data_IF_673293203064
#
_entry.id   IF_673293203064
#
_cell.length_a   1.000
_cell.length_b   1.000
_cell.length_c   1.000
_cell.angle_alpha   90.00
_cell.angle_beta   90.00
_cell.angle_gamma   90.00
#
_symmetry.space_group_name_H-M   'P 1'
#
loop_
_entity.id
_entity.type
_entity.pdbx_description
1 polymer ?
#
# COMPACT_ATOMS: atom_id res chain seq x y z
N UNK A 1 16.50 16.50 -39.02
CA UNK A 1 15.77 15.62 -40.02
C UNK A 1 14.03 16.01 -40.09
N UNK A 2 13.66 16.66 -41.16
CA UNK A 2 12.14 16.71 -41.41
C UNK A 2 11.79 15.93 -41.87
N UNK A 3 10.56 14.98 -41.22
CA UNK A 3 10.11 13.50 -41.65
C UNK A 3 8.92 14.21 -42.80
N UNK A 4 9.03 13.71 -43.76
CA UNK A 4 7.33 13.92 -44.14
C UNK A 4 6.26 12.73 -43.78
N UNK A 5 5.21 13.38 -43.38
CA UNK A 5 4.40 13.19 -42.67
C UNK A 5 3.05 12.06 -43.82
N UNK A 6 3.03 12.76 -44.95
CA UNK A 6 2.20 12.41 -45.82
C UNK A 6 2.63 13.02 -47.11
N UNK A 7 2.17 12.79 -47.45
CA UNK A 7 1.79 13.02 -49.52
C UNK A 7 0.86 13.46 -49.78
N UNK A 8 0.48 14.56 -50.69
CA UNK A 8 -1.07 14.62 -50.96
C UNK A 8 -1.05 14.79 -52.29
N UNK A 9 -2.04 14.34 -53.36
CA UNK A 9 -2.07 14.11 -54.66
C UNK A 9 -3.19 14.68 -54.94
N UNK A 10 -3.84 15.60 -56.47
CA UNK A 10 -4.45 15.27 -57.26
C UNK A 10 -4.50 14.64 -58.19
N UNK A 11 -5.70 14.00 -58.83
CA UNK A 11 -6.25 13.51 -59.97
C UNK A 11 -6.23 14.11 -61.29
N UNK A 12 -6.11 15.85 -61.17
CA UNK A 12 -6.10 16.53 -62.24
C UNK A 12 -4.98 16.11 -63.37
N UNK A 13 -4.93 15.56 -64.46
CA UNK A 13 -4.35 15.20 -65.34
C UNK A 13 -2.94 16.67 -65.73
N UNK A 14 -1.79 16.37 -65.45
CA UNK A 14 -0.68 17.45 -66.42
C UNK A 14 -1.29 18.05 -68.01
N UNK A 15 -2.08 19.10 -67.67
CA UNK A 15 -2.54 19.74 -68.74
C UNK A 15 -2.89 21.06 -67.97
N UNK A 16 -1.28 22.00 -68.41
CA UNK A 16 -1.43 23.51 -68.46
C UNK A 16 -2.22 24.45 -66.75
N UNK A 17 -2.53 23.82 -65.71
CA UNK A 17 -3.21 24.13 -65.02
C UNK A 17 -1.28 23.92 -63.89
N UNK A 18 -0.62 24.68 -63.88
CA UNK A 18 0.10 24.47 -62.63
C UNK A 18 -0.34 24.56 -60.85
N UNK A 19 -0.11 23.54 -60.43
CA UNK A 19 -0.92 23.26 -58.86
C UNK A 19 -0.46 23.89 -57.85
N UNK A 20 -0.55 24.70 -57.24
CA UNK A 20 -0.59 24.76 -55.93
C UNK A 20 -1.02 24.07 -54.38
N UNK A 21 -0.92 24.17 -53.91
CA UNK A 21 -1.02 23.22 -52.13
C UNK A 21 -0.98 24.13 -51.21
N UNK A 22 -2.26 24.41 -50.35
CA UNK A 22 -2.21 24.90 -49.27
C UNK A 22 -2.61 24.23 -48.14
N UNK A 23 -2.73 25.03 -47.06
CA UNK A 23 -2.75 24.00 -45.65
C UNK A 23 -3.11 24.98 -44.51
N UNK A 24 -4.42 24.45 -44.15
CA UNK A 24 -4.90 25.26 -43.03
C UNK A 24 -5.50 24.28 -42.24
N UNK A 25 -5.91 25.14 -40.94
CA UNK A 25 -6.42 24.18 -39.60
C UNK A 25 -5.64 23.97 -38.35
N UNK A 26 -5.02 23.21 -37.57
CA UNK A 26 -4.86 23.13 -36.69
C UNK A 26 -3.37 23.19 -36.59
N UNK A 27 -2.70 23.87 -36.38
CA UNK A 27 -1.53 24.32 -36.56
C UNK A 27 -0.38 24.24 -37.69
N UNK A 28 -1.73 24.74 -38.92
CA UNK A 28 -0.88 25.11 -39.99
C UNK A 28 0.19 26.09 -39.97
N UNK A 29 1.16 26.25 -40.50
CA UNK A 29 2.30 27.60 -40.63
C UNK A 29 2.75 27.55 -39.31
N UNK A 30 2.82 26.57 -38.45
CA UNK A 30 3.35 26.83 -37.44
C UNK A 30 4.19 25.63 -36.41
N UNK A 31 3.00 24.19 -36.39
CA UNK A 31 3.60 23.27 -36.16
C UNK A 31 3.86 22.44 -37.65
N UNK A 32 2.64 22.28 -38.33
CA UNK A 32 3.31 21.60 -39.71
C UNK A 32 2.80 23.03 -41.08
N UNK A 33 3.49 22.05 -41.96
CA UNK A 33 3.86 23.44 -43.42
C UNK A 33 3.24 22.14 -44.45
N UNK A 34 2.91 22.71 -45.55
CA UNK A 34 3.14 21.60 -46.86
C UNK A 34 4.24 22.29 -47.72
N UNK A 35 4.64 21.76 -48.63
CA UNK A 35 5.55 21.97 -49.82
C UNK A 35 4.66 22.33 -50.59
N UNK A 36 4.64 23.72 -51.44
CA UNK A 36 3.47 23.90 -52.02
C UNK A 36 2.99 23.45 -53.21
N UNK A 37 4.80 22.91 -53.95
CA UNK A 37 4.70 22.54 -55.08
C UNK A 37 4.70 21.02 -55.28
N UNK A 38 4.99 19.91 -54.19
CA UNK A 38 5.31 18.62 -53.99
C UNK A 38 3.52 18.04 -53.29
N UNK A 39 2.93 18.97 -52.70
CA UNK A 39 1.73 18.75 -51.97
C UNK A 39 2.70 17.44 -49.89
N UNK A 40 4.04 17.82 -50.18
CA UNK A 40 4.51 17.14 -48.48
C UNK A 40 4.23 17.83 -47.51
N UNK A 41 3.55 16.94 -46.59
CA UNK A 41 3.40 17.31 -45.00
C UNK A 41 4.55 17.50 -44.28
N UNK A 42 5.24 18.51 -43.83
CA UNK A 42 6.42 18.26 -42.86
C UNK A 42 5.68 18.95 -41.76
N UNK A 43 6.29 18.25 -40.52
CA UNK A 43 6.80 18.72 -38.95
C UNK A 43 7.32 20.08 -38.97
N UNK A 44 7.51 21.12 -38.62
CA UNK A 44 8.04 21.77 -37.96
C UNK A 44 8.72 22.18 -36.42
N UNK A 45 7.81 21.34 -35.85
CA UNK A 45 8.58 21.43 -34.55
C UNK A 45 8.34 19.23 -33.98
N UNK A 46 8.37 19.01 -32.74
CA UNK A 46 8.78 17.81 -32.32
C UNK A 46 7.25 17.84 -31.96
N UNK A 47 6.63 16.75 -31.89
CA UNK A 47 5.02 16.27 -31.68
C UNK A 47 5.35 15.45 -30.14
N UNK A 48 4.04 15.80 -29.29
CA UNK A 48 4.23 15.10 -27.99
C UNK A 48 2.59 14.53 -28.31
N UNK A 49 2.07 13.56 -27.96
CA UNK A 49 1.03 13.08 -27.90
C UNK A 49 0.12 13.34 -26.12
N UNK A 50 0.84 13.19 -25.14
CA UNK A 50 0.40 13.73 -24.29
C UNK A 50 0.17 15.34 -24.20
N UNK A 51 0.73 15.82 -25.14
CA UNK A 51 0.32 17.30 -25.30
C UNK A 51 -1.02 17.32 -26.11
N UNK A 52 -1.28 16.61 -27.12
CA UNK A 52 -1.83 16.70 -28.11
C UNK A 52 -2.06 15.65 -29.48
N UNK A 53 -2.81 14.70 -29.07
CA UNK A 53 -2.82 13.29 -29.93
C UNK A 53 -3.22 13.60 -31.38
N UNK A 54 -4.07 14.68 -31.20
CA UNK A 54 -4.54 14.20 -32.92
C UNK A 54 -4.77 15.98 -33.65
N UNK A 55 -4.98 15.97 -34.71
CA UNK A 55 -4.80 17.63 -35.51
C UNK A 55 -5.54 17.36 -36.72
N UNK A 56 -6.50 18.65 -36.44
CA UNK A 56 -7.34 18.40 -37.77
C UNK A 56 -7.10 19.54 -38.65
N UNK A 57 -6.71 19.03 -40.26
CA UNK A 57 -6.16 19.69 -40.45
C UNK A 57 -6.81 20.08 -41.98
N UNK A 58 -7.10 20.92 -43.11
CA UNK A 58 -7.64 21.13 -44.38
C UNK A 58 -6.43 21.09 -45.30
N UNK A 59 -6.45 20.77 -46.30
CA UNK A 59 -5.73 20.89 -47.65
C UNK A 59 -6.69 21.53 -48.97
N UNK A 60 -5.76 22.53 -49.84
CA UNK A 60 -6.63 22.38 -51.10
C UNK A 60 -5.70 22.81 -51.91
N UNK A 61 -6.00 22.29 -53.52
CA UNK A 61 -5.09 22.55 -54.55
C UNK A 61 -5.67 23.73 -55.18
N UNK A 62 -4.75 24.91 -55.32
CA UNK A 62 -5.41 25.65 -55.96
C UNK A 62 -4.43 26.02 -57.78
N UNK A 63 -4.69 26.92 -58.23
CA UNK A 63 -4.07 27.19 -59.79
C UNK A 63 -3.47 28.57 -58.56
N UNK A 64 -1.43 28.28 -59.39
CA UNK A 64 -1.30 29.04 -59.07
C UNK A 64 -0.68 30.35 -59.39
N UNK A 65 -1.58 30.67 -59.93
CA UNK A 65 -1.74 31.68 -61.20
C UNK A 65 -2.74 32.75 -60.23
N UNK A 66 -3.73 32.37 -60.41
CA UNK A 66 -5.23 33.04 -59.85
C UNK A 66 -5.34 32.73 -58.04
N UNK A 67 -4.78 31.68 -57.92
CA UNK A 67 -5.53 31.13 -56.65
C UNK A 67 -6.50 30.67 -56.62
N UNK A 68 -7.34 30.29 -57.32
CA UNK A 68 -8.69 29.72 -57.28
C UNK A 68 -8.37 28.32 -57.05
N UNK A 69 -9.63 27.92 -56.04
CA UNK A 69 -10.01 26.43 -55.76
C UNK A 69 -9.79 25.38 -56.82
N UNK A 70 -8.92 24.40 -57.32
CA UNK A 70 -9.33 23.59 -58.57
C UNK A 70 -9.71 22.22 -58.26
N UNK A 71 -9.73 21.93 -56.79
CA UNK A 71 -10.70 21.09 -55.51
C UNK A 71 -11.50 21.53 -54.50
N UNK A 72 -12.47 21.30 -54.06
CA UNK A 72 -12.75 21.50 -53.01
C UNK A 72 -12.10 21.18 -52.02
N UNK A 73 -11.95 21.94 -50.77
CA UNK A 73 -11.10 21.54 -49.50
C UNK A 73 -11.30 19.99 -48.96
N UNK A 74 -9.93 19.36 -49.21
CA UNK A 74 -9.91 18.24 -48.31
C UNK A 74 -9.68 18.45 -46.78
N UNK A 75 -10.64 17.47 -45.74
CA UNK A 75 -10.22 17.70 -44.58
C UNK A 75 -9.83 16.31 -43.91
N UNK A 76 -8.61 16.16 -43.04
CA UNK A 76 -7.92 14.91 -42.80
C UNK A 76 -7.55 15.04 -41.70
N UNK A 77 -6.98 13.93 -40.80
CA UNK A 77 -6.01 14.20 -39.15
C UNK A 77 -5.22 13.36 -39.32
N UNK A 78 -4.58 14.01 -38.82
CA UNK A 78 -2.92 13.87 -38.38
C UNK A 78 -3.35 13.27 -36.89
N UNK A 79 -2.65 11.55 -37.15
CA UNK A 79 -2.42 11.13 -35.66
C UNK A 79 -1.64 11.13 -34.91
N UNK A 80 -0.81 11.32 -33.71
CA UNK A 80 0.30 11.13 -33.27
C UNK A 80 0.32 10.26 -32.94
N UNK A 81 1.78 9.45 -33.19
CA UNK A 81 1.94 7.87 -32.30
C UNK A 81 2.87 8.32 -31.38
N UNK A 82 2.24 7.17 -30.12
CA UNK A 82 3.26 7.24 -28.67
C UNK A 82 4.61 6.52 -29.35
N UNK A 83 5.21 7.37 -28.13
CA UNK A 83 6.30 6.39 -28.13
C UNK A 83 6.25 6.59 -26.41
N UNK A 84 7.29 5.46 -25.61
CA UNK A 84 7.38 5.21 -24.56
C UNK A 84 8.05 6.02 -23.51
N UNK A 85 7.90 7.65 -23.38
CA UNK A 85 8.85 8.46 -22.72
C UNK A 85 7.87 9.11 -21.36
N UNK A 86 6.69 8.10 -20.94
CA UNK A 86 6.40 8.58 -19.58
C UNK A 86 6.44 7.52 -18.81
N UNK A 87 7.08 7.31 -17.58
CA UNK A 87 7.36 6.41 -16.61
C UNK A 87 5.71 6.41 -15.57
N UNK A 88 5.53 4.99 -15.53
CA UNK A 88 4.48 5.01 -14.16
C UNK A 88 4.48 5.56 -13.15
N UNK A 89 3.55 6.52 -12.67
CA UNK A 89 3.67 7.33 -11.64
C UNK A 89 2.52 6.88 -10.77
N UNK A 90 3.08 6.46 -9.51
CA UNK A 90 1.91 5.89 -8.28
C UNK A 90 0.84 7.32 -7.96
N UNK A 91 -0.22 7.22 -7.79
CA UNK A 91 -1.30 7.82 -7.66
C UNK A 91 -0.98 8.81 -6.23
N UNK A 92 -0.23 7.92 -4.90
CA UNK A 92 -0.46 8.39 -3.71
C UNK A 92 0.90 7.89 -3.25
N UNK A 93 1.60 8.20 -2.14
CA UNK A 93 2.97 7.57 -1.87
C UNK A 93 3.49 8.58 -0.24
N UNK A 94 4.17 8.39 0.79
CA UNK A 94 4.09 6.63 0.83
C UNK A 94 2.78 6.18 1.44
N UNK A 95 2.47 5.11 1.07
CA UNK A 95 1.49 4.03 1.38
C UNK A 95 1.63 3.48 3.05
N UNK A 96 0.67 3.56 4.22
CA UNK A 96 0.15 3.33 5.04
C UNK A 96 -0.76 1.93 5.28
N UNK A 97 -0.48 0.68 5.82
CA UNK A 97 -1.21 -0.24 5.88
C UNK A 97 -1.35 -0.74 7.28
N UNK A 98 -2.33 -1.96 7.92
CA UNK A 98 -1.95 -2.30 9.23
C UNK A 98 -2.62 -3.87 8.61
N UNK A 99 -1.87 -4.74 8.70
CA UNK A 99 -2.37 -6.30 8.80
C UNK A 99 -1.96 -7.13 10.57
N UNK A 100 -3.45 -7.61 10.54
CA UNK A 100 -3.51 -8.63 12.25
C UNK A 100 -2.13 -9.52 11.69
N UNK A 101 -1.05 -9.52 12.75
CA UNK A 101 -0.11 -10.07 12.68
C UNK A 101 -0.41 -11.90 13.07
N UNK A 102 0.28 -12.89 12.55
CA UNK A 102 -0.04 -13.97 12.73
C UNK A 102 -1.08 -14.33 11.52
N UNK A 103 -1.27 -13.51 10.72
CA UNK A 103 -2.27 -13.46 9.50
C UNK A 103 -2.02 -14.78 8.37
N UNK A 104 -2.65 -15.35 7.77
CA UNK A 104 -2.51 -16.73 6.93
C UNK A 104 -1.80 -16.09 5.86
N UNK A 105 -1.50 -16.94 5.12
CA UNK A 105 -0.48 -16.78 3.80
C UNK A 105 -1.94 -15.95 2.51
N UNK A 106 -1.76 -14.94 1.71
CA UNK A 106 -2.79 -14.11 0.90
C UNK A 106 -3.80 -13.39 1.86
N UNK A 107 -3.41 -13.05 2.95
CA UNK A 107 -5.00 -12.05 3.59
C UNK A 107 -4.59 -10.47 2.84
N UNK A 108 -5.27 -9.86 2.25
CA UNK A 108 -4.86 -8.59 1.95
C UNK A 108 -4.39 -7.96 3.05
N UNK A 109 -3.56 -7.06 2.38
CA UNK A 109 -3.04 -6.02 3.13
C UNK A 109 -3.28 -4.43 2.49
N UNK A 110 -3.15 -3.58 1.46
CA UNK A 110 -3.59 -3.15 0.69
C UNK A 110 -3.27 -2.89 -0.92
N UNK A 111 -3.66 -1.94 -1.25
CA UNK A 111 -3.41 -2.06 -3.05
C UNK A 111 -2.71 -0.30 -3.27
N UNK A 112 -1.44 -0.56 -4.25
CA UNK A 112 -1.28 0.13 -4.56
C UNK A 112 -1.47 0.58 -6.31
N UNK A 113 -1.76 1.92 -6.50
CA UNK A 113 -1.64 2.05 -7.73
C UNK A 113 -1.09 3.47 -8.43
N UNK A 114 -1.04 2.88 -9.85
CA UNK A 114 0.01 3.67 -10.71
C UNK A 114 -0.64 3.55 -11.46
N UNK A 115 -0.48 5.45 -12.96
CA UNK A 115 -0.54 5.47 -13.88
C UNK A 115 0.46 5.47 -14.88
N UNK A 116 0.64 5.16 -15.78
CA UNK A 116 1.17 5.54 -16.97
C UNK A 116 0.51 6.32 -17.84
N UNK A 117 0.85 7.52 -18.54
CA UNK A 117 0.55 8.81 -19.64
C UNK A 117 0.62 8.28 -20.74
N UNK A 118 1.33 7.22 -21.30
CA UNK A 118 1.63 6.63 -22.51
C UNK A 118 0.23 6.00 -23.20
N UNK A 119 -0.21 5.79 -24.24
CA UNK A 119 -1.18 5.22 -24.86
C UNK A 119 -1.42 4.06 -24.09
N UNK A 120 -2.48 3.46 -23.74
CA UNK A 120 -3.04 2.14 -23.13
C UNK A 120 -3.65 1.54 -24.22
N UNK A 121 -3.90 1.49 -25.40
CA UNK A 121 -4.83 0.84 -26.17
C UNK A 121 -3.74 0.28 -27.78
N UNK A 122 -2.89 0.83 -27.69
CA UNK A 122 -1.33 0.46 -28.78
C UNK A 122 -0.01 0.22 -28.14
N UNK A 123 0.17 -0.22 -28.39
CA UNK A 123 1.28 -0.72 -27.51
C UNK A 123 1.36 -1.65 -26.17
N UNK A 124 2.81 -1.62 -25.95
CA UNK A 124 2.89 -2.11 -24.29
C UNK A 124 3.45 -0.75 -23.33
N UNK A 125 2.91 0.63 -24.22
CA UNK A 125 4.12 1.50 -23.25
C UNK A 125 3.25 2.00 -21.97
N UNK A 126 1.71 2.31 -21.66
CA UNK A 126 1.13 2.42 -21.12
C UNK A 126 0.90 0.76 -19.87
N UNK A 127 1.16 -0.19 -20.55
CA UNK A 127 1.00 -1.20 -19.53
C UNK A 127 2.10 -1.61 -18.23
N UNK A 128 1.30 -1.50 -17.12
CA UNK A 128 1.93 -1.33 -15.91
C UNK A 128 1.76 -2.86 -15.75
N UNK A 129 3.19 -3.32 -14.88
CA UNK A 129 3.07 -4.43 -14.28
C UNK A 129 3.94 -4.12 -12.93
N UNK A 130 3.15 -4.59 -11.89
CA UNK A 130 3.89 -4.28 -10.16
C UNK A 130 4.73 -5.34 -9.77
N UNK A 131 5.72 -4.94 -8.72
CA UNK A 131 6.76 -5.69 -8.57
C UNK A 131 7.35 -5.32 -6.87
N UNK A 132 7.61 -6.62 -6.25
CA UNK A 132 8.19 -6.02 -4.74
C UNK A 132 10.07 -5.74 -5.24
N UNK A 133 10.27 -4.40 -4.97
CA UNK A 133 12.32 -4.82 -5.38
C UNK A 133 12.50 -5.06 -3.49
N UNK A 134 11.91 -4.64 -2.62
CA UNK A 134 11.71 -4.80 -0.73
C UNK A 134 11.22 -5.44 0.09
N UNK A 135 10.93 -6.10 0.93
CA UNK A 135 9.84 -6.80 1.53
C UNK A 135 9.13 -8.29 1.37
N UNK A 136 10.31 -9.05 0.61
CA UNK A 136 10.59 -10.73 0.41
C UNK A 136 11.12 -10.90 2.23
N UNK A 137 10.40 -12.03 2.01
CA UNK A 137 9.66 -12.83 1.64
C UNK A 137 8.42 -12.58 2.54
N UNK A 138 8.26 -11.89 3.27
CA UNK A 138 6.93 -11.27 4.28
C UNK A 138 5.80 -11.11 3.01
N UNK A 139 5.42 -10.42 2.05
CA UNK A 139 4.62 -9.71 1.26
C UNK A 139 4.77 -10.20 -0.14
N UNK A 140 3.81 -10.30 -0.52
CA UNK A 140 3.53 -10.50 -2.44
C UNK A 140 2.24 -9.62 -3.08
N UNK A 141 2.65 -9.18 -4.01
CA UNK A 141 2.12 -8.15 -4.94
C UNK A 141 1.61 -8.81 -6.21
N UNK A 142 0.12 -8.49 -6.27
CA UNK A 142 -0.57 -9.02 -7.51
C UNK A 142 0.41 -7.90 -9.06
N UNK A 143 0.78 -8.75 -9.77
CA UNK A 143 1.64 -8.30 -10.79
C UNK A 143 0.42 -6.96 -11.62
N UNK A 144 -0.65 -7.26 -11.76
CA UNK A 144 -1.85 -6.63 -12.65
C UNK A 144 -2.66 -5.36 -11.37
N UNK A 145 -2.72 -6.41 -10.72
CA UNK A 145 -3.85 -5.02 -9.15
C UNK A 145 -3.38 -4.12 -8.24
N UNK A 146 -2.00 -4.29 -8.24
CA UNK A 146 -0.97 -4.08 -7.05
C UNK A 146 -1.12 -4.29 -5.64
N UNK A 147 -2.44 -5.33 -5.85
CA UNK A 147 -2.87 -5.60 -4.26
C UNK A 147 -1.36 -6.45 -3.88
N UNK A 148 -1.11 -6.21 -2.34
CA UNK A 148 -0.15 -6.14 -1.72
C UNK A 148 -1.08 -7.78 -0.56
N UNK A 149 -0.39 -8.35 -0.42
CA UNK A 149 -0.72 -9.67 0.47
C UNK A 149 0.45 -10.29 1.27
N UNK A 150 0.01 -10.81 2.72
CA UNK A 150 0.71 -11.92 3.47
C UNK A 150 1.43 -12.80 2.64
N UNK A 151 2.72 -13.08 2.58
CA UNK A 151 3.11 -14.53 1.92
C UNK A 151 3.99 -15.06 3.32
N UNK A 152 4.07 -14.64 3.93
CA UNK A 152 4.37 -15.38 5.09
C UNK A 152 3.05 -15.50 6.30
N UNK A 153 2.89 -17.45 7.20
CA UNK A 153 1.92 -16.91 8.16
C UNK A 153 2.15 -16.37 9.53
N UNK A 154 3.99 -16.11 9.59
CA UNK A 154 4.46 -16.21 11.07
C UNK A 154 4.75 -14.63 10.87
N UNK A 155 4.53 -14.08 10.86
CA UNK A 155 4.86 -12.61 11.01
C UNK A 155 3.73 -12.03 12.71
N UNK A 156 5.03 -12.30 13.42
CA UNK A 156 4.62 -11.67 14.47
C UNK A 156 5.04 -10.27 15.16
N UNK A 157 4.19 -9.57 15.83
CA UNK A 157 4.55 -8.57 16.42
C UNK A 157 5.41 -8.30 17.33
N UNK A 158 5.37 -8.67 18.31
CA UNK A 158 6.15 -9.17 19.49
C UNK A 158 8.04 -9.37 19.14
N UNK A 159 8.04 -9.85 18.36
CA UNK A 159 9.28 -10.17 17.10
C UNK A 159 9.66 -8.89 16.08
N UNK A 160 8.84 -8.27 15.60
CA UNK A 160 8.72 -7.32 14.77
C UNK A 160 7.33 -6.36 14.06
N UNK A 161 7.12 -5.47 14.49
CA UNK A 161 5.88 -4.90 14.43
C UNK A 161 5.80 -4.07 13.01
N UNK A 162 6.76 -3.45 12.61
CA UNK A 162 7.06 -3.21 11.27
C UNK A 162 7.88 -3.57 10.25
N UNK A 163 7.45 -3.02 8.91
CA UNK A 163 7.38 -3.73 7.79
C UNK A 163 7.77 -2.58 6.41
N UNK A 164 8.99 -1.97 5.96
CA UNK A 164 8.91 -1.44 4.72
C UNK A 164 9.11 -1.99 3.61
N UNK A 165 8.01 -1.80 2.47
CA UNK A 165 7.79 -2.98 1.41
C UNK A 165 8.15 -2.00 -0.38
N UNK A 166 9.30 -1.54 -0.43
CA UNK A 166 9.57 -1.08 -1.87
C UNK A 166 8.63 -1.24 -2.60
N UNK A 167 7.84 -1.23 -3.41
CA UNK A 167 7.14 -1.57 -4.55
C UNK A 167 7.99 -0.93 -6.36
N UNK A 168 7.80 -1.27 -7.27
CA UNK A 168 7.99 -0.94 -8.80
C UNK A 168 6.98 -1.34 -9.50
N UNK A 169 6.63 -0.30 -9.89
CA UNK A 169 5.76 -0.32 -11.21
C UNK A 169 6.39 0.10 -12.55
N UNK A 170 6.38 -1.05 -13.33
CA UNK A 170 7.12 -0.81 -14.57
C UNK A 170 6.03 -0.97 -16.11
N UNK A 171 6.57 -0.28 -16.88
CA UNK A 171 5.46 0.02 -18.40
C UNK A 171 6.09 -1.24 -19.26
N UNK A 172 5.68 -1.20 -20.11
CA UNK A 172 6.15 -2.00 -21.35
C UNK A 172 5.92 -3.44 -20.90
N UNK A 173 4.64 -3.61 -19.76
CA UNK A 173 4.75 -5.17 -19.77
C UNK A 173 5.36 -5.83 -18.77
N UNK A 174 6.21 -5.01 -17.83
CA UNK A 174 7.88 -5.50 -17.25
C UNK A 174 8.51 -6.05 -17.90
N UNK A 175 9.08 -5.57 -19.19
CA UNK A 175 9.69 -6.24 -20.58
C UNK A 175 11.60 -5.49 -20.00
N UNK A 176 12.24 -5.67 -20.56
CA UNK A 176 13.60 -5.07 -20.20
C UNK A 176 13.10 -3.61 -21.62
N UNK A 177 13.63 -2.60 -21.35
CA UNK A 177 13.84 -1.31 -22.38
C UNK A 177 12.37 -0.45 -21.44
N UNK A 178 11.52 -1.01 -20.66
CA UNK A 178 10.86 -0.56 -20.31
C UNK A 178 10.73 0.45 -18.92
N UNK A 179 10.48 2.10 -18.43
CA UNK A 179 10.59 2.78 -17.62
C UNK A 179 9.50 1.90 -16.15
N UNK A 180 10.58 3.10 -15.18
CA UNK A 180 9.49 2.41 -14.01
C UNK A 180 9.33 3.37 -12.72
N UNK A 181 8.87 3.95 -12.02
CA UNK A 181 8.30 4.14 -10.98
C UNK A 181 8.38 3.54 -9.71
N UNK A 182 9.09 3.93 -8.73
CA UNK A 182 8.59 3.39 -7.53
C UNK A 182 8.13 4.19 -6.18
N UNK A 183 7.19 3.37 -5.36
CA UNK A 183 7.04 3.68 -4.08
C UNK A 183 7.02 2.90 -2.70
N UNK A 184 6.81 3.37 -1.24
CA UNK A 184 7.19 2.69 -0.73
C UNK A 184 5.95 2.54 0.52
N UNK A 185 5.54 1.49 1.17
CA UNK A 185 4.41 1.22 1.46
C UNK A 185 4.87 0.79 3.22
N UNK A 186 4.40 1.22 4.01
CA UNK A 186 4.83 1.05 5.21
C UNK A 186 3.68 0.16 6.34
N UNK A 187 3.69 -1.22 6.70
CA UNK A 187 3.34 -1.80 6.91
C UNK A 187 3.15 -1.82 8.79
N UNK A 188 2.11 -1.87 9.50
CA UNK A 188 2.22 -2.14 10.66
C UNK A 188 1.65 -3.50 11.22
N UNK A 189 1.57 -4.47 11.89
CA UNK A 189 1.09 -5.48 12.61
C UNK A 189 0.29 -5.12 13.77
N UNK A 190 -0.65 -5.20 13.65
CA UNK A 190 -1.93 -5.15 14.28
C UNK A 190 -2.05 -6.10 15.26
N UNK A 191 -2.10 -5.70 16.99
CA UNK A 191 -1.56 -7.17 17.87
C UNK A 191 -3.04 -8.08 18.04
N UNK A 192 -2.74 -9.27 18.05
CA UNK A 192 -3.78 -10.23 18.42
C UNK A 192 -3.35 -10.71 19.70
N UNK A 193 -4.78 -11.42 20.01
CA UNK A 193 -4.31 -11.69 22.07
C UNK A 193 -3.97 -13.20 21.57
N UNK A 194 -2.51 -13.59 21.52
CA UNK A 194 -2.13 -14.55 21.10
C UNK A 194 -0.81 -14.93 22.42
N UNK A 195 -0.23 -13.93 23.32
CA UNK A 195 0.70 -14.42 24.17
C UNK A 195 -0.52 -13.94 25.74
N UNK A 196 -0.60 -15.31 26.47
CA UNK A 196 -0.50 -15.56 27.67
C UNK A 196 0.02 -14.73 28.89
N UNK A 197 -0.20 -14.14 29.80
CA UNK A 197 0.18 -13.47 30.90
C UNK A 197 1.09 -14.33 31.74
N UNK A 198 2.13 -14.07 31.81
CA UNK A 198 3.39 -14.82 33.00
C UNK A 198 3.62 -14.22 33.85
N UNK A 199 3.79 -15.15 35.33
CA UNK A 199 4.59 -14.63 36.18
C UNK A 199 5.94 -14.69 36.28
N UNK A 200 6.90 -14.17 36.64
CA UNK A 200 8.64 -14.26 36.89
C UNK A 200 8.82 -15.00 37.34
N UNK A 201 8.02 -16.00 38.65
CA UNK A 201 8.38 -17.12 39.32
C UNK A 201 6.95 -17.57 39.33
N UNK A 202 7.65 -19.17 39.47
CA UNK A 202 6.02 -20.25 40.02
C UNK A 202 6.01 -20.18 41.06
N UNK A 203 6.58 -19.97 42.12
CA UNK A 203 6.16 -19.75 43.48
C UNK A 203 6.52 -18.32 44.01
N UNK A 204 5.68 -17.71 44.67
CA UNK A 204 6.12 -16.50 45.41
C UNK A 204 5.88 -16.79 46.94
N UNK A 205 7.12 -16.01 48.21
CA UNK A 205 6.59 -16.41 49.36
C UNK A 205 6.56 -15.45 50.17
N UNK A 206 5.78 -15.21 50.31
CA UNK A 206 4.96 -13.83 51.13
C UNK A 206 5.18 -13.88 52.11
N UNK A 207 5.50 -13.39 53.34
CA UNK A 207 4.91 -13.11 54.86
C UNK A 207 4.31 -11.95 55.78
N UNK A 208 3.33 -12.34 56.65
CA UNK A 208 2.41 -11.29 57.07
C UNK A 208 2.54 -11.86 58.34
N UNK A 209 2.77 -10.48 59.40
CA UNK A 209 2.46 -10.45 60.86
C UNK A 209 0.92 -11.49 61.15
N UNK A 210 0.65 -12.31 62.16
CA UNK A 210 -0.25 -12.58 62.64
C UNK A 210 -1.51 -11.15 63.08
N UNK A 211 -0.46 -10.59 63.63
CA UNK A 211 -0.88 -8.85 64.79
C UNK A 211 -1.85 -8.46 63.24
N UNK A 212 -1.23 -8.49 61.85
CA UNK A 212 -1.59 -7.53 60.80
C UNK A 212 -3.24 -7.38 60.83
N UNK A 213 -4.00 -6.28 60.65
CA UNK A 213 -5.45 -5.84 60.65
C UNK A 213 -5.46 -6.75 59.67
N UNK A 214 -7.24 -7.30 59.02
CA UNK A 214 -7.97 -7.03 58.43
C UNK A 214 -7.75 -5.89 57.42
N UNK A 215 -7.55 -6.48 55.64
CA UNK A 215 -7.56 -5.19 55.12
C UNK A 215 -5.82 -5.06 54.99
N UNK A 216 -4.59 -5.28 55.29
CA UNK A 216 -3.92 -5.20 55.22
C UNK A 216 -2.73 -6.06 54.11
N UNK A 217 -2.45 -5.10 52.98
CA UNK A 217 -1.63 -5.93 52.21
C UNK A 217 -0.33 -6.91 52.25
N UNK A 218 -0.58 -8.13 52.16
CA UNK A 218 0.56 -9.26 52.36
C UNK A 218 1.55 -9.39 51.27
N UNK A 219 1.32 -8.97 50.00
CA UNK A 219 2.59 -8.76 49.21
C UNK A 219 1.64 -8.48 47.47
N UNK A 220 2.62 -8.12 46.97
CA UNK A 220 2.43 -7.61 45.16
C UNK A 220 2.98 -9.19 44.62
N UNK A 221 2.04 -9.32 42.94
CA UNK A 221 2.77 -9.75 42.22
C UNK A 221 2.38 -9.80 41.28
N UNK A 222 3.06 -9.39 39.93
CA UNK A 222 2.69 -9.02 38.74
C UNK A 222 2.77 -10.23 37.53
N UNK A 223 1.99 -10.47 36.86
CA UNK A 223 2.07 -10.94 35.18
C UNK A 223 2.25 -9.95 34.24
N UNK A 224 3.75 -10.62 33.42
CA UNK A 224 3.73 -9.75 31.90
C UNK A 224 3.22 -10.46 30.73
N UNK A 225 2.23 -9.70 29.98
CA UNK A 225 2.04 -9.72 28.92
C UNK A 225 2.79 -9.20 28.03
N UNK A 226 2.76 -9.90 26.71
CA UNK A 226 3.67 -9.20 25.72
C UNK A 226 3.06 -8.66 24.48
N UNK A 227 1.86 -8.77 24.34
CA UNK A 227 0.45 -8.36 23.91
C UNK A 227 0.64 -6.85 24.14
N UNK A 228 -0.05 -5.96 23.37
CA UNK A 228 -0.50 -4.44 23.51
C UNK A 228 -1.84 -3.98 23.99
N UNK A 229 -1.86 -3.03 24.57
CA UNK A 229 -2.75 -2.01 24.85
C UNK A 229 -4.44 -3.38 25.70
N UNK A 230 -5.79 -3.75 25.46
CA UNK A 230 -6.65 -4.23 26.03
C UNK A 230 -5.98 -5.81 25.90
N UNK A 231 -5.33 -6.02 25.42
CA UNK A 231 -4.76 -7.96 24.82
C UNK A 231 -3.67 -8.04 26.35
N UNK A 232 -2.82 -7.26 26.78
CA UNK A 232 -2.11 -7.27 27.36
C UNK A 232 -2.98 -6.46 29.12
N UNK A 233 -4.28 -6.29 28.99
CA UNK A 233 -4.72 -5.93 30.32
C UNK A 233 -4.55 -7.39 31.41
N UNK A 234 -4.38 -8.07 32.80
CA UNK A 234 -4.35 -8.62 33.57
C UNK A 234 -5.37 -8.39 34.75
N UNK A 235 -6.15 -9.62 34.67
CA UNK A 235 -7.08 -10.26 35.70
C UNK A 235 -6.32 -11.26 36.86
N UNK A 236 -6.37 -10.63 38.14
CA UNK A 236 -6.01 -11.64 39.02
C UNK A 236 -7.23 -12.34 39.74
N UNK A 237 -6.97 -13.48 40.32
CA UNK A 237 -7.59 -14.27 41.48
C UNK A 237 -7.30 -15.37 41.64
N UNK A 238 -7.64 -15.51 43.10
CA UNK A 238 -7.26 -17.03 43.70
C UNK A 238 -8.31 -18.02 44.37
N UNK A 239 -7.93 -19.10 43.29
CA UNK A 239 -8.37 -20.30 43.08
C UNK A 239 -8.36 -20.80 44.76
N UNK A 240 -9.44 -21.53 44.97
CA UNK A 240 -9.17 -22.32 46.22
C UNK A 240 -8.37 -23.21 46.66
N UNK A 241 -8.14 -23.27 47.98
CA UNK A 241 -6.91 -24.29 48.39
C UNK A 241 -6.72 -24.17 49.98
N UNK A 242 -5.48 -24.66 50.32
CA UNK A 242 -5.27 -24.84 51.83
C UNK A 242 -5.14 -23.87 52.12
N UNK A 243 -6.34 -23.28 52.78
CA UNK A 243 -6.26 -21.31 53.75
C UNK A 243 -7.07 -21.06 52.89
N UNK A 244 -8.94 -21.66 52.66
CA UNK A 244 -9.25 -20.93 52.03
C UNK A 244 -10.29 -19.54 52.61
N UNK A 245 -10.29 -17.96 52.08
CA UNK A 245 -10.87 -17.49 52.73
C UNK A 245 -10.31 -16.18 53.65
N UNK A 246 -9.19 -16.80 53.81
CA UNK A 246 -7.97 -15.93 54.82
C UNK A 246 -7.25 -14.82 53.91
N UNK A 247 -7.45 -14.92 52.47
CA UNK A 247 -6.80 -13.76 51.52
C UNK A 247 -7.68 -13.38 50.64
N UNK A 248 -7.52 -11.86 50.28
CA UNK A 248 -8.11 -11.53 49.24
C UNK A 248 -7.30 -11.02 47.85
N UNK A 249 -7.86 -11.01 46.83
CA UNK A 249 -6.70 -10.41 45.61
C UNK A 249 -7.38 -9.11 44.99
N UNK A 250 -6.73 -7.83 44.73
CA UNK A 250 -7.20 -6.68 43.95
C UNK A 250 -6.46 -6.45 43.00
N UNK A 251 -6.87 -6.17 41.38
CA UNK A 251 -5.97 -5.83 40.42
C UNK A 251 -5.73 -4.01 40.12
N UNK A 252 -4.09 -3.60 40.67
CA UNK A 252 -4.34 -2.52 40.41
C UNK A 252 -4.08 -1.65 38.77
N UNK A 253 -5.48 -0.80 38.67
CA UNK A 253 -5.47 -0.67 36.87
C UNK A 253 -4.64 -0.19 36.47
N UNK A 254 -3.44 0.76 37.30
CA UNK A 254 -2.79 1.62 36.62
C UNK A 254 -1.38 0.77 36.18
N UNK A 255 -1.15 -0.15 38.05
CA UNK A 255 0.58 -0.80 37.53
C UNK A 255 0.22 -2.48 37.04
N UNK A 256 -0.63 -2.38 36.86
CA UNK A 256 -1.14 -4.12 36.38
C UNK A 256 -0.87 -5.06 37.42
N UNK A 257 -0.36 -4.63 38.94
CA UNK A 257 0.22 -5.53 40.06
C UNK A 257 -1.51 -6.29 40.82
N UNK A 258 -1.07 -7.21 40.97
CA UNK A 258 -2.22 -8.36 41.81
C UNK A 258 -1.66 -7.44 43.12
N UNK A 259 -2.52 -7.37 44.08
CA UNK A 259 -2.36 -6.99 45.72
C UNK A 259 -3.10 -7.91 46.20
N UNK A 260 -2.30 -8.94 47.05
CA UNK A 260 -2.73 -9.64 47.90
C UNK A 260 -3.52 -9.29 49.31
N UNK A 261 -4.15 -9.03 49.68
CA UNK A 261 -5.06 -8.69 50.67
C UNK A 261 -5.05 -9.27 52.09
N UNK A 262 -5.13 -9.26 53.27
CA UNK A 262 -5.47 -10.20 54.45
C UNK A 262 -6.86 -10.06 54.67
N UNK A 263 -8.17 -10.86 54.19
CA UNK A 263 -9.76 -11.36 54.40
C UNK A 263 -10.18 -11.17 55.86
N UNK A 264 -9.51 -12.42 56.80
CA UNK A 264 -9.17 -12.84 57.54
C UNK A 264 -8.63 -13.43 58.61
N UNK A 265 -8.23 -12.82 59.80
CA UNK A 265 -7.29 -13.45 61.42
C UNK A 265 -7.78 -14.57 61.49
N UNK A 266 -6.84 -15.38 62.18
CA UNK A 266 -7.62 -16.91 62.38
C UNK A 266 -7.38 -16.77 64.21
N UNK A 267 -8.19 -16.91 64.47
CA UNK A 267 -8.76 -16.84 66.02
C UNK A 267 -8.62 -17.98 67.25
N UNK A 268 -6.69 -18.44 66.93
CA UNK A 268 -6.67 -19.23 68.12
C UNK A 268 -5.08 -19.08 67.88
N UNK A 269 -3.89 -19.45 69.15
CA UNK A 269 -2.61 -19.23 69.68
C UNK A 269 -1.70 -21.21 69.19
N UNK A 270 -1.50 -20.62 67.87
CA UNK A 270 -0.18 -21.19 67.95
C UNK A 270 0.86 -21.18 66.93
N UNK A 271 1.91 -20.96 66.72
CA UNK A 271 2.74 -20.42 65.84
C UNK A 271 3.24 -21.72 64.69
N UNK A 272 2.51 -21.08 63.38
CA UNK A 272 3.23 -21.91 62.39
C UNK A 272 3.35 -20.90 61.31
N UNK A 273 4.85 -21.15 60.97
CA UNK A 273 5.11 -20.37 59.43
C UNK A 273 4.70 -21.49 58.23
N UNK A 274 3.71 -21.39 58.18
CA UNK A 274 3.51 -22.14 56.47
C UNK A 274 3.52 -21.18 55.65
N UNK A 275 4.22 -22.15 54.86
CA UNK A 275 4.58 -21.85 53.21
C UNK A 275 3.22 -22.18 52.59
N UNK A 276 2.62 -21.06 52.31
CA UNK A 276 1.34 -21.00 51.36
C UNK A 276 2.25 -21.48 49.78
N UNK A 277 2.73 -22.74 49.53
CA UNK A 277 3.08 -22.80 47.98
C UNK A 277 1.42 -23.24 47.26
N UNK A 278 1.19 -21.49 46.87
CA UNK A 278 0.18 -21.54 46.01
C UNK A 278 0.21 -21.83 44.52
N UNK A 279 -0.25 -22.73 44.37
CA UNK A 279 -0.17 -23.58 43.02
C UNK A 279 -1.54 -22.82 42.28
N UNK A 280 -1.42 -22.35 41.20
CA UNK A 280 -2.55 -22.27 39.95
C UNK A 280 -3.17 -20.98 40.18
N UNK A 281 -2.41 -19.48 39.86
CA UNK A 281 -3.31 -18.56 39.22
C UNK A 281 -4.25 -18.85 37.48
N UNK A 282 -4.95 -19.34 37.86
CA UNK A 282 -5.77 -19.26 36.12
C UNK A 282 -6.58 -18.61 36.08
N UNK A 283 -6.24 -17.25 34.59
CA UNK A 283 -6.96 -16.47 34.16
C UNK A 283 -8.24 -16.72 32.72
N UNK A 284 -8.94 -16.52 33.16
CA UNK A 284 -10.54 -16.22 32.00
C UNK A 284 -9.99 -15.56 31.57
N UNK A 285 -9.77 -15.94 29.58
CA UNK A 285 -9.89 -14.91 28.75
C UNK A 285 -11.46 -14.87 28.39
N UNK A 286 -11.83 -14.25 28.82
CA UNK A 286 -13.71 -14.36 28.06
C UNK A 286 -13.58 -14.42 26.66
N UNK A 287 -13.98 -15.70 26.14
CA UNK A 287 -14.00 -15.89 24.85
C UNK A 287 -14.89 -14.60 24.04
N UNK A 288 -14.78 -13.78 23.47
CA UNK A 288 -15.04 -13.23 22.34
C UNK A 288 -15.37 -14.08 21.15
N UNK A 289 -16.71 -14.66 21.25
CA UNK A 289 -17.18 -15.53 19.78
C UNK A 289 -17.43 -14.49 18.51
N UNK A 290 -16.49 -15.50 17.40
CA UNK A 290 -16.46 -14.99 16.32
C UNK A 290 -17.17 -16.34 15.49
#
# INVERSE_FOLDING_TARGET
MTVVLSTLHTDLDKGDSAVKYTLSGDGAGSIFTIDQTTGDIHALRSLDREEKPYYTLRAQAVDINTNRPLEPESEFVIKVQDINDNEPKFLEGPYRASVPEMSPVGTYVTQVTATDADDPTYGNSARVVYSILHGQPYFSVDPKTGVIKTALPNMDREVKEQYQVLIQAKDMGGQLGGLAGTTTVNITLSDVNDNPPRFSKSFFHLRVPESSAVGSAVGRIKAHDLDIGRNAEVEYTIVPGDGGNMFDITTNEHTQEGIIILRRVRRSSSSYTRVLSYAGVKYCTELGEY
#
